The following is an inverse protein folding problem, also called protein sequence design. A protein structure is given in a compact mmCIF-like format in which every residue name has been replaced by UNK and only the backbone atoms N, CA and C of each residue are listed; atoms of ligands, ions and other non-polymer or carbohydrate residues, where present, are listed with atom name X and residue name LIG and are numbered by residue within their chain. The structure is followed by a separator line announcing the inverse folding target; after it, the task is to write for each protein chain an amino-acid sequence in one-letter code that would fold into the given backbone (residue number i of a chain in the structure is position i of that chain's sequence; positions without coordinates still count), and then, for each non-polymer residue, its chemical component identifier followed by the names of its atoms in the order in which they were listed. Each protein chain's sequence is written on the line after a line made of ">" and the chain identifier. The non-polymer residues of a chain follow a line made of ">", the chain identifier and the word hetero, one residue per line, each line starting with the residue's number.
data_IF_591305557464
#
_entry.id   IF_591305557464
#
_cell.length_a   1.000
_cell.length_b   1.000
_cell.length_c   1.000
_cell.angle_alpha   90.00
_cell.angle_beta   90.00
_cell.angle_gamma   90.00
#
_symmetry.space_group_name_H-M   'P 1'
#
loop_
_entity.id
_entity.type
_entity.pdbx_description
1 polymer ?
#
# COMPACT_ATOMS: atom_id res chain seq x y z
N UNK A 1 -13.63 -15.89 -38.38
CA UNK A 1 -12.53 -15.98 -37.47
C UNK A 1 -14.02 -15.34 -36.05
N UNK A 2 -13.67 -15.58 -35.14
CA UNK A 2 -14.45 -15.19 -33.82
C UNK A 2 -14.77 -14.10 -33.70
N UNK A 3 -16.24 -13.57 -33.93
CA UNK A 3 -17.33 -12.18 -33.67
C UNK A 3 -17.49 -12.18 -32.48
N UNK A 4 -17.29 -11.15 -31.37
CA UNK A 4 -17.28 -10.68 -30.32
C UNK A 4 -18.73 -9.50 -30.58
N UNK A 5 -19.56 -9.65 -29.68
CA UNK A 5 -20.66 -8.68 -29.44
C UNK A 5 -20.54 -6.92 -29.22
N UNK A 6 -20.26 -6.27 -29.94
CA UNK A 6 -19.74 -4.83 -29.33
C UNK A 6 -20.05 -3.87 -28.02
N UNK A 7 -21.01 -4.60 -27.44
CA UNK A 7 -21.51 -3.75 -25.94
C UNK A 7 -20.84 -4.92 -24.99
N UNK A 8 -19.68 -5.50 -24.87
CA UNK A 8 -18.94 -6.02 -23.84
C UNK A 8 -18.99 -5.15 -22.42
N UNK A 9 -18.15 -3.77 -22.56
CA UNK A 9 -18.81 -3.57 -21.22
C UNK A 9 -19.81 -2.96 -21.01
N UNK A 10 -20.84 -2.50 -21.46
CA UNK A 10 -22.16 -2.59 -20.78
C UNK A 10 -22.86 -3.81 -20.23
N UNK A 11 -22.59 -5.08 -21.04
CA UNK A 11 -22.84 -6.06 -20.58
C UNK A 11 -21.83 -6.47 -18.65
N UNK A 12 -20.80 -5.96 -18.83
CA UNK A 12 -20.10 -6.26 -17.73
C UNK A 12 -20.29 -5.58 -16.99
N UNK A 13 -20.58 -3.94 -16.81
CA UNK A 13 -20.87 -2.90 -16.14
C UNK A 13 -22.73 -3.52 -15.15
N UNK A 14 -23.14 -4.20 -16.15
CA UNK A 14 -24.44 -4.45 -15.37
C UNK A 14 -24.66 -5.76 -14.69
N UNK A 15 -23.48 -6.81 -15.25
CA UNK A 15 -23.69 -7.88 -14.38
C UNK A 15 -22.46 -8.43 -13.54
N UNK A 16 -21.53 -7.56 -13.29
CA UNK A 16 -20.34 -7.88 -11.96
C UNK A 16 -20.97 -7.50 -10.93
N UNK A 17 -21.35 -6.49 -10.89
CA UNK A 17 -22.10 -5.84 -9.30
C UNK A 17 -23.40 -6.60 -8.90
N UNK A 18 -23.83 -7.56 -9.34
CA UNK A 18 -24.72 -8.45 -9.33
C UNK A 18 -24.30 -9.86 -8.56
N UNK A 19 -23.21 -9.97 -8.79
CA UNK A 19 -22.35 -10.62 -8.15
C UNK A 19 -21.60 -10.36 -6.96
N UNK A 20 -21.82 -9.72 -6.08
CA UNK A 20 -21.04 -9.07 -5.20
C UNK A 20 -20.86 -10.22 -3.44
N UNK A 21 -22.05 -10.67 -4.02
CA UNK A 21 -22.14 -12.03 -2.41
C UNK A 21 -21.58 -13.20 -3.18
N UNK A 22 -21.51 -13.42 -3.96
CA UNK A 22 -20.28 -14.44 -4.80
C UNK A 22 -18.49 -14.27 -4.83
N UNK A 23 -18.53 -12.90 -4.71
CA UNK A 23 -16.82 -12.21 -4.15
C UNK A 23 -16.97 -12.46 -2.65
N UNK A 24 -17.80 -11.93 -2.27
CA UNK A 24 -17.74 -12.11 -0.76
C UNK A 24 -17.40 -13.50 0.17
N UNK A 25 -18.54 -14.42 -0.58
CA UNK A 25 -18.13 -16.00 -0.34
C UNK A 25 -16.84 -16.17 -0.84
N UNK A 26 -16.22 -15.93 -1.80
CA UNK A 26 -14.84 -16.65 -2.53
C UNK A 26 -14.06 -15.75 -1.38
N UNK A 27 -13.89 -14.75 -1.02
CA UNK A 27 -12.75 -14.04 -0.13
C UNK A 27 -12.83 -14.67 1.17
N UNK A 28 -14.32 -15.11 1.79
CA UNK A 28 -14.28 -15.47 3.06
C UNK A 28 -13.86 -16.67 2.96
N UNK A 29 -14.21 -17.80 1.96
CA UNK A 29 -13.77 -19.42 1.83
C UNK A 29 -12.95 -19.62 0.36
N UNK A 30 -11.68 -18.97 0.72
CA UNK A 30 -10.91 -19.36 -0.55
C UNK A 30 -10.25 -20.99 -0.64
N UNK A 31 -10.43 -21.12 -1.62
CA UNK A 31 -9.99 -22.58 -2.07
C UNK A 31 -8.59 -23.05 -1.50
N UNK A 32 -7.85 -22.20 -1.16
CA UNK A 32 -6.39 -22.36 -1.02
C UNK A 32 -6.13 -20.19 -0.11
N UNK A 33 -5.11 -21.52 0.61
CA UNK A 33 -5.22 -19.93 1.65
C UNK A 33 -4.18 -19.04 0.82
N UNK A 34 -4.85 -17.45 0.86
CA UNK A 34 -3.90 -16.35 0.08
C UNK A 34 -2.92 -16.03 0.19
N UNK A 35 -2.36 -16.55 2.00
CA UNK A 35 -0.98 -16.47 2.41
C UNK A 35 -0.18 -17.10 2.24
N UNK A 36 0.04 -18.76 2.35
CA UNK A 36 0.10 -19.76 2.18
C UNK A 36 0.67 -19.44 0.18
N UNK A 37 -0.70 -19.32 -0.50
CA UNK A 37 -0.30 -19.34 -2.29
C UNK A 37 0.76 -18.48 -2.67
N UNK A 38 0.53 -17.29 -2.30
CA UNK A 38 1.26 -16.03 -2.02
C UNK A 38 2.79 -16.12 -1.87
N UNK A 39 3.19 -16.57 -1.02
CA UNK A 39 4.28 -16.79 0.35
C UNK A 39 4.68 -17.71 -0.66
N UNK A 40 4.37 -18.91 -1.53
CA UNK A 40 5.10 -19.88 -2.26
C UNK A 40 5.24 -19.02 -3.36
N UNK A 41 4.80 -18.30 -4.06
CA UNK A 41 5.31 -17.38 -5.75
C UNK A 41 6.44 -16.54 -5.35
N UNK A 42 7.13 -16.40 -4.70
CA UNK A 42 7.67 -15.57 -3.89
C UNK A 42 9.01 -15.21 -5.29
N UNK A 43 9.16 -16.46 -5.44
CA UNK A 43 10.11 -17.00 -6.90
C UNK A 43 9.60 -16.74 -8.55
N UNK A 44 8.27 -16.56 -8.51
CA UNK A 44 7.68 -16.10 -9.73
C UNK A 44 7.31 -14.82 -9.77
N UNK A 45 6.94 -14.14 -8.23
CA UNK A 45 7.19 -12.35 -8.23
C UNK A 45 8.15 -11.86 -8.74
N UNK A 46 9.65 -12.86 -8.46
CA UNK A 46 10.78 -12.23 -8.41
C UNK A 46 10.94 -11.81 -9.74
N UNK A 47 11.01 -12.80 -10.61
CA UNK A 47 11.07 -13.34 -11.92
C UNK A 47 10.42 -12.25 -13.15
N UNK A 48 8.70 -12.29 -12.26
CA UNK A 48 7.87 -10.95 -13.08
C UNK A 48 8.59 -9.82 -13.11
N UNK A 49 8.68 -9.43 -11.60
CA UNK A 49 9.37 -7.93 -11.48
C UNK A 49 10.52 -7.72 -12.25
N UNK A 50 11.65 -8.40 -12.84
CA UNK A 50 13.06 -8.17 -13.53
C UNK A 50 12.24 -8.40 -14.49
N UNK A 51 11.88 -8.47 -15.04
CA UNK A 51 11.52 -8.68 -16.52
C UNK A 51 10.25 -7.27 -16.79
N UNK A 52 9.66 -7.03 -15.85
CA UNK A 52 8.67 -5.17 -16.13
C UNK A 52 9.56 -4.21 -16.17
N UNK A 53 10.75 -4.45 -15.41
CA UNK A 53 11.76 -3.48 -14.60
C UNK A 53 12.81 -3.34 -16.61
N UNK A 54 13.20 -4.57 -16.77
CA UNK A 54 13.93 -5.02 -18.51
C UNK A 54 13.18 -4.24 -19.35
N UNK A 55 12.16 -4.47 -19.42
CA UNK A 55 11.04 -4.10 -20.51
C UNK A 55 10.38 -2.41 -20.64
N UNK A 56 10.95 -2.06 -18.72
CA UNK A 56 10.43 -0.76 -19.06
C UNK A 56 8.51 -0.40 -18.47
N UNK A 57 8.25 -1.70 -18.36
CA UNK A 57 6.28 -1.43 -18.22
C UNK A 57 5.81 -0.06 -17.92
N UNK A 58 6.66 0.05 -15.93
CA UNK A 58 6.21 0.83 -15.42
C UNK A 58 6.10 2.41 -16.28
N UNK A 59 7.38 2.82 -16.44
CA UNK A 59 7.04 3.70 -17.22
C UNK A 59 6.34 4.43 -18.30
N UNK A 60 6.35 3.03 -18.70
CA UNK A 60 4.95 2.85 -20.72
C UNK A 60 3.66 3.13 -19.90
N UNK A 61 3.33 2.48 -18.54
CA UNK A 61 2.13 2.96 -17.90
C UNK A 61 1.85 4.21 -17.43
N UNK A 62 2.67 4.71 -16.48
CA UNK A 62 2.71 5.78 -16.29
C UNK A 62 2.12 6.77 -17.56
N UNK A 63 2.78 6.79 -18.66
CA UNK A 63 3.08 7.71 -19.86
C UNK A 63 1.51 7.22 -20.73
N UNK A 64 1.33 6.40 -20.66
CA UNK A 64 -0.35 5.79 -21.17
C UNK A 64 -1.44 6.31 -20.20
N UNK A 65 -1.47 6.49 -19.12
CA UNK A 65 -2.13 6.78 -17.87
C UNK A 65 -2.27 8.53 -18.10
N UNK A 66 -1.32 9.09 -17.70
CA UNK A 66 -1.32 10.43 -17.90
C UNK A 66 -1.83 10.99 -16.83
N UNK A 67 -1.77 12.21 -16.17
CA UNK A 67 -2.02 12.71 -15.16
C UNK A 67 -3.69 12.83 -15.02
N UNK A 68 -4.34 13.53 -16.15
CA UNK A 68 -5.89 13.53 -16.22
C UNK A 68 -6.77 12.05 -15.69
N UNK A 69 -5.91 11.04 -16.17
CA UNK A 69 -6.75 9.65 -15.61
C UNK A 69 -6.46 9.10 -14.34
N UNK A 70 -5.31 9.68 -14.35
CA UNK A 70 -5.00 9.67 -12.73
C UNK A 70 -5.80 10.44 -11.47
N UNK A 71 -5.86 11.70 -11.76
CA UNK A 71 -7.00 12.78 -11.06
C UNK A 71 -8.03 12.38 -11.33
N UNK A 72 -8.62 12.42 -12.19
CA UNK A 72 -10.27 11.72 -11.88
C UNK A 72 -10.47 10.61 -10.93
N UNK A 73 -9.63 9.47 -11.25
CA UNK A 73 -9.69 8.31 -10.20
C UNK A 73 -9.21 8.63 -8.71
N UNK A 74 -8.10 9.20 -8.32
CA UNK A 74 -8.18 9.95 -7.28
C UNK A 74 -9.03 10.25 -6.93
N UNK A 75 -9.46 11.26 -7.36
CA UNK A 75 -10.44 12.45 -7.34
C UNK A 75 -12.21 11.75 -6.89
N UNK A 76 -12.89 10.63 -7.70
CA UNK A 76 -13.87 9.89 -7.40
C UNK A 76 -13.95 8.96 -7.16
N UNK A 77 -13.08 8.30 -6.92
CA UNK A 77 -13.09 6.75 -5.78
C UNK A 77 -12.63 6.85 -4.91
N UNK A 78 -11.37 7.63 -5.03
CA UNK A 78 -10.17 7.92 -3.96
C UNK A 78 -10.98 8.44 -2.62
N UNK A 79 -11.27 9.53 -3.24
CA UNK A 79 -12.15 10.59 -2.19
C UNK A 79 -13.58 9.73 -1.35
N UNK A 80 -14.04 9.10 -1.90
CA UNK A 80 -15.05 8.18 -1.64
C UNK A 80 -14.53 7.16 -0.43
N UNK A 81 -13.59 6.19 -0.70
CA UNK A 81 -12.77 4.97 -0.14
C UNK A 81 -11.89 5.75 1.03
N UNK A 82 -11.19 6.96 1.50
CA UNK A 82 -10.20 7.28 2.22
C UNK A 82 -10.81 7.45 3.64
N UNK A 83 -12.19 8.06 3.67
CA UNK A 83 -12.36 7.81 4.90
C UNK A 83 -12.76 6.64 5.83
N UNK A 84 -13.33 6.13 5.25
CA UNK A 84 -13.74 4.79 5.55
C UNK A 84 -12.82 3.48 5.78
N UNK A 85 -11.55 3.74 4.71
CA UNK A 85 -10.43 2.25 4.71
C UNK A 85 -9.39 3.47 5.81
N UNK A 86 -9.55 4.70 6.13
CA UNK A 86 -9.08 4.88 7.36
C UNK A 86 -9.55 4.07 8.58
N UNK A 87 -10.38 4.74 9.14
CA UNK A 87 -11.34 4.05 9.92
C UNK A 87 -11.07 3.01 10.18
N UNK A 88 -11.61 1.99 9.35
CA UNK A 88 -11.07 0.19 9.09
C UNK A 88 -9.68 -0.12 9.49
N UNK A 89 -8.63 1.15 9.14
CA UNK A 89 -7.23 0.71 9.45
C UNK A 89 -7.35 1.34 10.85
N UNK A 90 -7.42 1.63 11.53
CA UNK A 90 -7.20 2.38 13.39
C UNK A 90 -6.51 1.63 13.91
N UNK A 91 -6.65 0.28 13.92
CA UNK A 91 -6.50 -0.92 15.06
C UNK A 91 -5.04 -1.52 14.55
N UNK A 92 -5.07 -1.47 13.12
CA UNK A 92 -3.96 -1.87 12.45
C UNK A 92 -2.69 -0.77 12.33
N UNK A 93 -2.82 0.06 12.23
CA UNK A 93 -2.30 1.48 12.42
C UNK A 93 -1.24 1.41 13.77
N UNK A 94 -2.13 1.23 14.78
CA UNK A 94 -2.26 1.26 16.49
C UNK A 94 -1.01 0.74 16.36
N UNK A 95 -1.11 -0.89 16.15
CA UNK A 95 -0.23 -1.91 16.29
C UNK A 95 0.93 -1.71 15.62
N UNK A 96 1.11 -1.80 14.30
CA UNK A 96 2.35 -1.11 13.76
C UNK A 96 2.73 -0.40 14.16
N UNK A 97 2.33 0.92 14.57
CA UNK A 97 3.07 1.92 15.68
C UNK A 97 3.71 1.92 16.32
N UNK A 98 2.84 0.99 17.59
CA UNK A 98 3.49 0.30 18.85
C UNK A 98 4.98 0.54 19.10
N UNK A 99 4.95 -0.59 18.23
CA UNK A 99 6.86 -0.47 18.47
C UNK A 99 7.64 0.55 18.39
N UNK A 100 7.23 1.42 17.41
CA UNK A 100 8.23 2.69 17.17
C UNK A 100 7.74 3.65 18.40
N UNK A 101 6.42 4.09 18.34
CA UNK A 101 6.38 4.64 19.70
C UNK A 101 6.88 4.21 21.21
N UNK A 102 7.13 3.22 21.72
CA UNK A 102 8.17 2.18 22.59
C UNK A 102 9.52 2.87 22.06
N UNK A 103 10.02 2.89 21.45
CA UNK A 103 11.81 3.32 20.74
C UNK A 103 11.32 4.97 21.07
N UNK A 104 10.29 5.74 20.31
CA UNK A 104 10.20 7.40 21.05
C UNK A 104 10.65 7.24 22.55
N UNK A 105 9.61 6.67 23.02
CA UNK A 105 9.59 7.11 24.83
C UNK A 105 10.80 6.38 25.50
N UNK A 106 11.36 5.27 24.94
CA UNK A 106 12.40 5.12 25.68
C UNK A 106 13.86 5.83 25.02
N UNK A 107 13.97 6.45 24.08
CA UNK A 107 15.51 6.53 23.37
C UNK A 107 16.03 7.94 24.09
N UNK A 108 16.54 7.92 25.09
CA UNK A 108 17.34 8.48 25.65
C UNK A 108 17.83 10.04 24.76
N UNK A 109 17.30 10.87 24.91
CA UNK A 109 18.16 12.54 24.86
C UNK A 109 18.98 13.13 24.78
N UNK A 110 19.93 13.66 24.11
CA UNK A 110 21.19 14.93 24.41
C UNK A 110 20.20 15.93 25.16
N UNK A 111 21.37 16.77 26.26
CA UNK A 111 20.68 17.48 26.85
C UNK A 111 20.33 18.74 26.05
N UNK A 112 18.78 19.19 26.60
CA UNK A 112 18.22 20.65 25.57
C UNK A 112 19.11 22.11 25.64
N UNK A 113 19.14 22.55 24.74
CA UNK A 113 20.29 24.00 24.60
C UNK A 113 19.06 25.63 24.62
N UNK A 114 19.22 26.22 24.46
CA UNK A 114 18.50 27.36 23.99
C UNK A 114 18.27 27.31 22.91
N UNK A 115 16.89 28.09 22.81
CA UNK A 115 15.61 27.93 21.66
C UNK A 115 16.87 28.79 20.61
N UNK A 116 17.14 27.90 19.21
CA UNK A 116 17.71 28.45 18.18
C UNK A 116 18.99 27.76 17.96
N UNK A 117 19.45 26.65 19.15
CA UNK A 117 20.88 26.58 19.29
C UNK A 117 21.26 25.39 18.31
N UNK A 118 22.17 25.38 17.45
CA UNK A 118 22.36 24.34 16.36
C UNK A 118 22.60 22.79 17.18
N UNK A 119 23.03 22.86 18.33
CA UNK A 119 23.37 21.35 18.83
C UNK A 119 21.92 21.03 19.29
N UNK A 120 20.68 21.45 19.19
CA UNK A 120 19.76 21.07 19.27
C UNK A 120 18.46 19.70 18.47
N UNK A 121 19.43 19.78 17.08
CA UNK A 121 19.15 18.72 16.09
C UNK A 121 19.77 17.95 16.91
N UNK A 122 20.67 17.19 17.33
CA UNK A 122 21.35 15.79 17.62
C UNK A 122 20.34 15.49 18.19
N UNK A 123 19.18 16.22 19.08
CA UNK A 123 18.12 15.30 19.41
C UNK A 123 17.16 14.38 18.25
N UNK A 124 16.81 15.51 17.48
CA UNK A 124 16.32 14.66 16.25
C UNK A 124 17.08 13.52 15.41
N UNK A 125 18.43 13.75 15.29
CA UNK A 125 19.31 12.77 14.74
C UNK A 125 19.18 11.51 16.06
N UNK A 126 19.20 11.61 17.46
CA UNK A 126 19.04 10.45 18.20
C UNK A 126 17.79 9.46 17.35
N UNK A 127 16.68 10.44 17.88
CA UNK A 127 15.37 9.98 17.20
C UNK A 127 15.53 9.00 15.70
N UNK A 128 15.75 10.01 14.67
CA UNK A 128 15.97 9.17 13.50
C UNK A 128 16.61 8.01 13.54
N UNK A 129 18.18 7.78 14.23
CA UNK A 129 18.63 6.88 14.19
C UNK A 129 17.66 5.63 15.30
N UNK A 130 17.47 5.54 16.09
CA UNK A 130 16.27 4.73 16.65
C UNK A 130 15.33 4.11 16.19
N UNK A 131 14.32 5.03 15.83
CA UNK A 131 13.39 4.78 14.67
C UNK A 131 14.02 3.68 13.65
N UNK A 132 15.03 3.93 12.90
CA UNK A 132 15.93 3.50 11.33
C UNK A 132 16.30 1.92 12.08
N UNK A 133 17.03 1.90 13.29
CA UNK A 133 17.02 0.61 13.87
C UNK A 133 16.49 0.26 13.79
N UNK A 134 15.42 0.48 14.91
CA UNK A 134 13.83 -0.16 15.10
C UNK A 134 13.53 -1.04 13.12
N UNK A 135 13.37 -0.56 12.47
CA UNK A 135 13.00 -0.63 10.66
C UNK A 135 13.91 -1.80 10.55
N UNK A 136 15.30 -1.37 10.64
CA UNK A 136 15.93 -2.76 9.93
C UNK A 136 15.90 -3.99 10.57
N UNK A 137 16.01 -4.17 12.41
CA UNK A 137 16.19 -5.44 12.62
C UNK A 137 14.95 -6.26 13.05
N UNK A 138 13.84 -5.37 12.73
CA UNK A 138 12.19 -6.52 13.18
C UNK A 138 11.40 -5.64 14.10
#
# INVERSE_FOLDING_TARGET
>A
MPKIRGNAGEKWGRVTPQRTDDYIQGVQNPRTSWQQATSAAEGNYQAGVQQAITEKRFGKGVQKAGDQKWQSKAVELGGQRFGPGVQAGVSAYQAGFAPYGQIIESTQLPPRYPKGDPRNIARVGAIATALRNKKIKG
#
